data_IF_574923423820
#
_entry.id   IF_574923423820
#
_cell.length_a   1.000
_cell.length_b   1.000
_cell.length_c   1.000
_cell.angle_alpha   90.00
_cell.angle_beta   90.00
_cell.angle_gamma   90.00
#
_symmetry.space_group_name_H-M   'P 1'
#
loop_
_entity.id
_entity.type
_entity.pdbx_description
1 polymer ?
#
# COMPACT_ATOMS: atom_id res chain seq x y z
N UNK A 1 1.37 -10.60 10.94
CA UNK A 1 2.20 -11.21 9.92
C UNK A 1 3.03 -11.65 10.60
N UNK A 2 3.82 -12.83 9.87
CA UNK A 2 5.01 -13.88 10.63
C UNK A 2 6.15 -12.74 10.52
N UNK A 3 7.35 -13.34 11.75
CA UNK A 3 8.50 -11.93 11.58
C UNK A 3 9.07 -12.24 10.35
N UNK A 4 9.10 -13.25 9.59
CA UNK A 4 9.92 -13.33 8.26
C UNK A 4 9.55 -12.50 7.49
N UNK A 5 8.09 -12.29 7.77
CA UNK A 5 7.20 -11.66 6.30
C UNK A 5 7.78 -10.03 6.33
N UNK A 6 7.91 -9.60 7.98
CA UNK A 6 8.38 -8.42 8.02
C UNK A 6 9.38 -8.02 7.68
N UNK A 7 10.45 -9.00 7.73
CA UNK A 7 11.65 -8.77 6.98
C UNK A 7 11.95 -8.53 5.87
N UNK A 8 11.08 -9.42 4.93
CA UNK A 8 10.87 -9.28 3.83
C UNK A 8 10.09 -7.60 3.07
N UNK A 9 9.29 -7.68 3.58
CA UNK A 9 8.11 -6.14 3.58
C UNK A 9 9.10 -5.10 4.19
N UNK A 10 9.94 -5.24 4.87
CA UNK A 10 11.11 -3.92 5.55
C UNK A 10 11.89 -3.43 4.52
N UNK A 11 12.62 -5.14 3.82
CA UNK A 11 13.53 -4.98 2.42
C UNK A 11 12.97 -4.48 1.18
N UNK A 12 11.92 -4.50 1.07
CA UNK A 12 11.12 -3.52 -0.55
C UNK A 12 10.71 -2.65 0.17
N UNK A 13 10.27 -2.19 1.51
CA UNK A 13 9.78 -1.20 1.60
C UNK A 13 11.32 -0.27 1.72
N UNK A 14 12.22 -0.26 1.97
CA UNK A 14 13.54 0.55 1.81
C UNK A 14 13.79 0.55 0.93
N UNK A 15 13.93 -0.30 -0.33
CA UNK A 15 14.12 0.02 -1.94
C UNK A 15 12.80 0.90 -2.45
N UNK A 16 11.91 0.62 -2.39
CA UNK A 16 10.76 1.28 -2.97
C UNK A 16 10.97 3.15 -2.17
N UNK A 17 11.32 3.26 -1.06
CA UNK A 17 11.65 4.87 -0.53
C UNK A 17 12.83 5.14 -1.26
N UNK A 18 13.68 4.48 -1.48
CA UNK A 18 14.87 5.23 -1.81
C UNK A 18 14.52 5.29 -3.82
N UNK A 19 13.69 4.42 -4.34
CA UNK A 19 13.73 4.81 -5.55
C UNK A 19 12.72 5.49 -6.06
N UNK A 20 11.31 6.00 -4.90
CA UNK A 20 10.63 7.49 -5.34
C UNK A 20 10.93 8.53 -4.78
N UNK A 21 12.22 8.44 -3.84
CA UNK A 21 12.73 9.98 -3.16
C UNK A 21 13.86 10.25 -4.01
N UNK A 22 14.64 9.32 -5.00
CA UNK A 22 16.26 9.61 -5.82
C UNK A 22 17.24 9.37 -4.35
N UNK A 23 17.08 8.63 -3.66
CA UNK A 23 17.87 8.58 -2.09
C UNK A 23 18.48 7.39 -2.39
N UNK A 24 19.66 6.75 -1.55
CA UNK A 24 20.34 6.11 -1.40
C UNK A 24 19.15 5.29 -0.03
N UNK A 25 19.32 3.94 -0.16
CA UNK A 25 18.69 3.33 0.98
C UNK A 25 19.25 3.66 2.79
N UNK A 26 20.73 3.97 2.91
CA UNK A 26 21.26 4.53 4.03
C UNK A 26 20.79 5.86 4.36
N UNK A 27 20.63 6.72 3.39
CA UNK A 27 20.27 8.05 3.51
C UNK A 27 18.72 7.73 4.20
N UNK A 28 17.82 7.03 4.40
CA UNK A 28 16.35 6.79 4.88
C UNK A 28 16.72 6.89 6.28
N UNK A 29 15.48 7.62 6.68
CA UNK A 29 15.65 8.43 8.47
C UNK A 29 15.66 6.86 9.53
N UNK A 30 16.44 6.55 10.41
CA UNK A 30 16.20 5.54 10.99
C UNK A 30 14.70 5.70 12.10
N UNK A 31 14.41 7.04 11.92
CA UNK A 31 13.28 6.93 12.84
C UNK A 31 12.10 6.31 11.86
N UNK A 32 12.11 7.05 10.49
CA UNK A 32 10.80 6.27 9.72
C UNK A 32 10.95 4.82 9.48
N UNK A 33 12.12 4.43 9.60
CA UNK A 33 12.26 2.67 9.17
C UNK A 33 11.87 2.23 10.40
N UNK A 34 11.80 2.70 11.77
CA UNK A 34 11.62 2.09 13.05
C UNK A 34 9.87 2.18 13.16
N UNK A 35 9.36 3.52 12.69
CA UNK A 35 7.85 3.74 13.23
C UNK A 35 6.89 3.03 11.87
N UNK A 36 7.68 2.16 10.57
CA UNK A 36 7.07 1.49 9.65
C UNK A 36 7.26 0.20 9.96
N UNK A 37 8.14 -0.36 10.47
CA UNK A 37 8.10 -1.83 11.44
C UNK A 37 7.45 -2.31 12.10
N UNK A 38 7.20 -0.64 13.44
CA UNK A 38 6.09 -0.69 14.08
C UNK A 38 4.72 -0.88 13.77
N UNK A 39 4.71 -0.17 12.72
CA UNK A 39 3.15 0.08 11.79
C UNK A 39 3.13 -1.72 11.14
N UNK A 40 3.52 -2.01 10.19
CA UNK A 40 3.70 -3.34 10.25
C UNK A 40 3.53 -4.74 11.35
N UNK A 41 4.16 -4.28 12.29
CA UNK A 41 3.94 -5.58 13.75
C UNK A 41 2.93 -5.25 14.10
N UNK A 42 1.78 -4.01 14.60
CA UNK A 42 0.72 -3.80 15.39
C UNK A 42 -0.23 -3.93 14.39
N UNK A 43 -0.16 -4.53 13.44
CA UNK A 43 -1.80 -5.56 12.43
C UNK A 43 -2.78 -4.06 12.02
N UNK A 44 -2.19 -3.18 12.25
CA UNK A 44 -3.52 -2.05 11.76
C UNK A 44 -3.37 -2.10 9.79
N UNK A 45 -3.19 -2.83 9.41
CA UNK A 45 -3.10 -2.98 8.06
C UNK A 45 -3.11 -4.68 7.33
N UNK A 46 -2.94 -4.82 6.05
CA UNK A 46 -2.68 -6.03 5.66
C UNK A 46 -1.48 -5.78 4.47
N UNK A 47 -0.83 -6.91 4.39
CA UNK A 47 0.22 -6.72 3.33
C UNK A 47 0.51 -8.04 2.59
N UNK A 48 0.39 -7.86 1.28
CA UNK A 48 0.63 -9.35 0.40
C UNK A 48 1.78 -9.24 -0.53
N UNK A 49 2.82 -10.03 -0.12
CA UNK A 49 3.81 -9.96 -0.63
C UNK A 49 3.69 -11.72 -1.92
N UNK A 50 4.67 -11.09 -3.11
CA UNK A 50 5.22 -11.67 -3.90
C UNK A 50 6.24 -11.92 -3.91
N UNK A 51 6.52 -13.54 -4.27
CA UNK A 51 7.66 -14.14 -4.55
C UNK A 51 7.95 -14.89 -5.52
N UNK A 52 9.20 -15.12 -6.01
CA UNK A 52 9.85 -15.67 -6.97
C UNK A 52 10.47 -16.97 -6.51
N UNK A 53 10.28 -18.36 -5.73
CA UNK A 53 10.94 -19.03 -5.02
C UNK A 53 11.26 -18.55 -3.52
N UNK A 54 11.97 -18.16 -3.16
CA UNK A 54 12.64 -17.80 -2.08
C UNK A 54 12.45 -16.28 -2.03
N UNK A 55 12.82 -15.67 -2.96
CA UNK A 55 13.12 -14.29 -3.24
C UNK A 55 11.56 -13.26 -2.75
N UNK A 56 11.89 -12.58 -2.35
CA UNK A 56 10.74 -11.67 -2.33
C UNK A 56 10.84 -10.37 -3.72
N UNK A 57 9.67 -10.18 -4.38
CA UNK A 57 10.20 -9.63 -5.47
C UNK A 57 8.69 -8.50 -5.47
N UNK A 58 7.86 -8.24 -4.96
CA UNK A 58 6.68 -7.68 -4.84
C UNK A 58 5.72 -7.06 -3.13
N UNK A 59 5.58 -5.79 -3.15
CA UNK A 59 4.68 -6.19 -1.85
C UNK A 59 3.72 -5.04 -2.37
N UNK A 60 2.56 -5.23 -1.65
CA UNK A 60 1.20 -4.27 -1.17
C UNK A 60 0.91 -4.38 -0.40
N UNK A 61 0.26 -2.83 0.35
CA UNK A 61 -0.19 -2.89 1.46
C UNK A 61 -1.45 -1.84 1.76
N UNK A 62 -2.36 -2.55 2.47
CA UNK A 62 -3.45 -1.92 2.66
C UNK A 62 -3.63 -1.37 4.08
N UNK A 63 -3.82 -0.35 4.57
CA UNK A 63 -4.38 0.27 5.98
C UNK A 63 -5.51 0.77 5.89
N UNK A 64 -6.07 -0.05 6.94
CA UNK A 64 -7.34 -0.08 7.59
C UNK A 64 -7.60 1.59 8.21
N UNK A 65 -8.99 2.32 7.71
CA UNK A 65 -9.31 3.07 8.64
C UNK A 65 -10.68 3.13 8.85
N UNK A 66 -11.26 3.05 10.18
CA UNK A 66 -12.84 3.34 10.63
C UNK A 66 -13.37 5.34 10.29
N UNK A 67 -13.81 5.24 10.00
CA UNK A 67 -14.63 6.68 9.65
C UNK A 67 -16.30 6.50 10.21
N UNK A 68 -16.85 7.59 9.90
CA UNK A 68 -18.20 7.63 10.62
C UNK A 68 -19.15 6.64 9.85
N UNK A 69 -19.99 5.87 10.05
CA UNK A 69 -20.88 5.21 8.79
C UNK A 69 -21.74 6.18 8.51
N UNK A 70 -22.09 6.20 7.22
CA UNK A 70 -22.79 6.31 6.42
C UNK A 70 -23.87 5.68 5.33
N UNK A 71 -24.76 5.59 4.71
CA UNK A 71 -25.76 5.49 4.11
C UNK A 71 -24.74 4.53 3.08
N UNK A 72 -23.64 4.76 2.35
CA UNK A 72 -23.10 4.45 1.34
C UNK A 72 -21.99 3.02 1.76
N UNK A 73 -21.75 4.22 2.77
CA UNK A 73 -20.60 3.07 4.07
C UNK A 73 -21.01 2.56 5.17
N UNK A 74 -22.32 1.81 5.64
CA UNK A 74 -22.95 1.86 6.42
C UNK A 74 -22.10 0.76 8.00
N UNK A 75 -20.54 0.21 7.75
CA UNK A 75 -20.01 -0.42 8.18
C UNK A 75 -18.84 0.68 8.90
N UNK A 76 -18.27 2.03 7.83
CA UNK A 76 -17.82 2.64 8.17
C UNK A 76 -15.86 2.55 8.20
N UNK A 77 -15.93 0.77 7.58
CA UNK A 77 -14.71 0.20 7.64
C UNK A 77 -14.33 0.54 5.99
N UNK A 78 -12.64 1.49 5.65
CA UNK A 78 -12.63 2.13 5.03
C UNK A 78 -10.82 1.69 5.21
N UNK A 79 -10.62 1.57 3.48
CA UNK A 79 -9.21 1.36 3.56
C UNK A 79 -8.46 1.82 2.52
N UNK A 80 -6.88 2.24 2.69
CA UNK A 80 -5.95 3.20 1.76
C UNK A 80 -4.99 2.01 1.25
N UNK A 81 -4.51 2.12 0.04
CA UNK A 81 -3.65 1.09 -0.71
C UNK A 81 -3.03 1.96 -0.57
N UNK A 82 -1.28 1.31 -0.53
CA UNK A 82 0.15 2.34 -0.47
C UNK A 82 1.00 1.19 -0.59
N UNK A 83 2.47 1.25 -0.60
CA UNK A 83 3.51 0.60 -0.66
C UNK A 83 2.90 -0.52 -2.07
N UNK A 84 2.87 0.23 -3.19
CA UNK A 84 2.65 -0.95 -4.35
C UNK A 84 4.03 -0.72 -4.89
N UNK A 85 4.28 -1.76 -4.66
CA UNK A 85 6.09 -2.04 -5.12
C UNK A 85 6.50 -3.75 -6.08
N UNK A 86 6.86 -3.40 -7.04
CA UNK A 86 7.34 -4.47 -8.08
C UNK A 86 9.08 -4.49 -7.79
N UNK A 87 9.90 -5.24 -7.94
CA UNK A 87 11.27 -5.41 -8.17
C UNK A 87 11.37 -4.91 -9.84
N UNK A 88 12.46 -4.09 -10.22
CA UNK A 88 12.58 -3.45 -11.86
C UNK A 88 12.05 -4.75 -12.91
N UNK A 89 13.48 -5.68 -12.35
CA UNK A 89 13.17 -7.04 -13.26
C UNK A 89 12.26 -8.20 -13.41
N UNK A 90 11.38 -7.73 -12.43
CA UNK A 90 9.91 -8.75 -12.55
C UNK A 90 9.05 -7.09 -12.98
N UNK A 91 8.95 -6.27 -13.17
CA UNK A 91 7.58 -5.31 -13.71
C UNK A 91 6.86 -5.71 -14.93
N UNK A 92 6.36 -5.19 -15.48
CA UNK A 92 4.81 -5.61 -16.58
C UNK A 92 5.02 -7.17 -16.52
N UNK A 93 4.75 -7.57 -15.52
CA UNK A 93 3.95 -9.18 -15.71
C UNK A 93 2.91 -9.01 -14.69
N UNK A 94 2.21 -8.28 -14.37
CA UNK A 94 0.77 -8.48 -14.14
C UNK A 94 0.92 -8.48 -12.36
N UNK A 95 2.45 -8.49 -11.86
CA UNK A 95 2.67 -8.90 -10.27
C UNK A 95 1.78 -8.03 -9.93
N UNK A 96 1.87 -6.49 -9.85
CA UNK A 96 1.13 -5.27 -8.82
C UNK A 96 -0.38 -5.76 -8.87
N UNK A 97 -1.14 -5.81 -9.97
CA UNK A 97 -2.34 -6.44 -10.44
C UNK A 97 -2.97 -7.21 -9.80
N UNK A 98 -1.87 -8.59 -9.50
CA UNK A 98 -2.41 -9.72 -8.63
C UNK A 98 -2.43 -9.77 -7.18
N UNK A 99 -1.36 -8.41 -6.91
CA UNK A 99 -0.99 -7.82 -5.46
C UNK A 99 -2.06 -7.28 -5.04
N UNK A 100 -2.64 -6.13 -6.13
CA UNK A 100 -3.85 -5.63 -5.94
C UNK A 100 -5.35 -6.08 -5.33
N UNK A 101 -5.33 -6.84 -6.53
CA UNK A 101 -6.80 -8.30 -6.61
C UNK A 101 -6.55 -8.81 -5.46
N UNK A 102 -5.62 -9.17 -4.65
CA UNK A 102 -5.01 -9.91 -3.67
C UNK A 102 -6.26 -9.11 -2.55
N UNK A 103 -5.79 -7.61 -2.18
CA UNK A 103 -6.21 -6.96 -1.23
C UNK A 103 -7.22 -6.53 -1.46
N UNK A 104 -8.32 -6.30 -2.52
CA UNK A 104 -9.58 -6.52 -3.10
C UNK A 104 -9.86 -7.26 -2.11
N UNK A 105 -9.62 -8.70 -2.52
CA UNK A 105 -10.74 -9.63 -2.29
C UNK A 105 -11.02 -9.91 -0.45
N UNK A 106 -9.85 -9.34 0.19
CA UNK A 106 -9.78 -9.66 1.63
C UNK A 106 -10.51 -8.20 2.02
N UNK A 107 -10.61 -7.32 1.75
CA UNK A 107 -11.37 -6.08 1.81
C UNK A 107 -12.81 -6.65 1.91
N UNK A 108 -13.65 -7.35 0.24
CA UNK A 108 -14.54 -7.83 0.35
C UNK A 108 -14.73 -8.40 1.51
N UNK A 109 -14.37 -9.17 1.65
CA UNK A 109 -14.45 -10.84 2.81
C UNK A 109 -14.83 -10.20 4.24
N UNK A 110 -14.36 -8.64 4.35
CA UNK A 110 -13.83 -7.79 5.75
C UNK A 110 -15.05 -6.93 6.05
N UNK A 111 -15.91 -6.82 5.15
CA UNK A 111 -16.92 -5.81 5.14
C UNK A 111 -16.29 -4.27 4.96
N UNK A 112 -15.11 -3.76 4.47
CA UNK A 112 -14.26 -2.94 4.14
C UNK A 112 -15.11 -2.46 2.80
N UNK A 113 -15.89 -1.33 2.53
CA UNK A 113 -16.56 -0.74 1.85
C UNK A 113 -16.29 0.16 0.94
N UNK A 114 -14.81 0.81 0.95
CA UNK A 114 -14.46 1.76 0.38
C UNK A 114 -12.99 1.89 0.55
N UNK A 115 -12.37 1.44 -0.80
CA UNK A 115 -10.99 1.84 -0.64
C UNK A 115 -10.24 2.60 -2.00
N UNK A 116 -9.88 3.54 -1.15
CA UNK A 116 -8.72 4.70 -1.73
C UNK A 116 -7.18 4.20 -1.71
N UNK A 117 -6.97 5.32 -2.92
CA UNK A 117 -5.47 5.03 -3.02
C UNK A 117 -4.82 6.32 -4.23
N UNK A 118 -3.56 6.59 -3.99
CA UNK A 118 -3.21 7.75 -4.80
C UNK A 118 -2.24 7.35 -6.25
N UNK A 119 -2.53 7.23 -6.92
CA UNK A 119 -2.34 6.77 -8.10
C UNK A 119 -1.21 7.89 -9.26
N UNK A 120 -0.22 6.76 -9.61
CA UNK A 120 0.89 7.69 -10.56
C UNK A 120 0.42 7.78 -11.29
N UNK A 121 1.00 8.66 -12.67
CA UNK A 121 -0.13 9.03 -13.72
C UNK A 121 0.45 7.41 -14.74
N UNK A 122 1.44 6.86 -14.07
CA UNK A 122 2.22 5.37 -14.66
C UNK A 122 1.24 4.12 -14.19
N UNK A 123 0.53 4.79 -12.82
CA UNK A 123 0.07 3.63 -12.37
C UNK A 123 -1.65 3.06 -12.29
N UNK A 124 -1.68 4.45 -13.05
CA UNK A 124 -3.79 4.82 -12.80
C UNK A 124 -4.41 3.65 -14.01
N UNK A 125 -3.54 3.60 -15.31
CA UNK A 125 -4.16 2.05 -16.15
C UNK A 125 -4.72 1.18 -15.16
N UNK A 126 -3.74 0.33 -14.66
CA UNK A 126 -3.72 -0.55 -13.92
C UNK A 126 -5.14 -0.77 -12.94
N UNK A 127 -5.24 0.31 -11.90
CA UNK A 127 -6.38 0.83 -11.17
C UNK A 127 -7.45 0.68 -12.04
N UNK A 128 -7.77 1.83 -12.53
CA UNK A 128 -8.65 2.17 -13.35
C UNK A 128 -9.20 0.64 -14.34
N UNK A 129 -8.35 -0.32 -14.43
CA UNK A 129 -8.93 -1.49 -14.69
C UNK A 129 -9.37 -2.43 -13.86
N UNK A 130 -9.03 -2.25 -12.53
CA UNK A 130 -9.40 -2.92 -11.64
C UNK A 130 -10.76 -2.51 -11.09
N UNK A 131 -11.26 -1.36 -11.21
CA UNK A 131 -12.41 -0.58 -11.03
C UNK A 131 -12.45 0.59 -10.53
N UNK A 132 -11.13 1.13 -10.16
CA UNK A 132 -10.85 2.40 -9.29
C UNK A 132 -11.38 3.73 -10.31
N UNK A 133 -11.84 4.73 -9.87
CA UNK A 133 -12.51 5.45 -10.35
C UNK A 133 -12.09 6.89 -10.24
N UNK A 134 -11.46 7.93 -10.41
CA UNK A 134 -11.40 8.91 -9.80
C UNK A 134 -12.37 10.07 -9.11
N UNK A 135 -12.29 10.85 -8.15
CA UNK A 135 -13.23 11.57 -7.20
C UNK A 135 -12.76 12.92 -7.11
N UNK A 136 -13.61 13.67 -7.61
CA UNK A 136 -13.44 15.34 -7.18
C UNK A 136 -13.92 15.83 -6.11
N UNK A 137 -14.76 15.05 -5.60
CA UNK A 137 -15.42 15.60 -3.68
C UNK A 137 -14.05 15.43 -2.84
N UNK A 138 -13.14 14.75 -3.11
CA UNK A 138 -11.60 14.38 -1.87
C UNK A 138 -11.24 16.22 -2.42
N UNK A 139 -10.84 16.41 -0.81
CA UNK A 139 -10.13 17.81 -0.84
C UNK A 139 -8.87 17.27 0.24
N UNK A 140 -8.07 17.99 0.08
CA UNK A 140 -6.53 17.51 1.59
C UNK A 140 -5.50 19.13 1.36
N UNK A 141 -5.73 19.27 2.36
CA UNK A 141 -4.41 19.83 2.71
C UNK A 141 -3.08 19.43 4.01
N UNK A 142 -1.89 19.57 3.62
CA UNK A 142 -0.78 19.07 4.11
C UNK A 142 -0.54 19.94 5.53
N UNK A 143 -0.48 19.80 6.33
CA UNK A 143 0.07 20.19 7.32
C UNK A 143 1.13 20.48 8.21
N UNK A 144 2.50 19.36 7.32
CA UNK A 144 3.54 19.69 7.41
C UNK A 144 4.14 21.10 6.88
N UNK A 145 3.57 21.87 6.06
CA UNK A 145 4.14 22.95 5.69
C UNK A 145 3.34 24.50 5.73
N UNK A 146 2.62 24.23 6.58
CA UNK A 146 2.01 25.49 7.42
C UNK A 146 3.24 26.58 8.05
N UNK A 147 3.44 27.32 7.66
CA UNK A 147 4.12 28.46 7.94
C UNK A 147 3.09 29.38 9.13
#
# INVERSE_FOLDING_TARGET
METGNIRDAMELRREMLAEVNGVSQMEISHGLLSLTERFFSEGNQFTVLAYDGITCIGCATMCFMHLMPTYSHPTGKRAHIMNVYVREAYRRQGIAKEMVNALLLYARQNEITHVSLDATESGRKLYEALGFTGSEEAMEINLTKIE
#
